data_IF_188633388075
#
_entry.id   IF_188633388075
#
_cell.length_a   1.000
_cell.length_b   1.000
_cell.length_c   1.000
_cell.angle_alpha   90.00
_cell.angle_beta   90.00
_cell.angle_gamma   90.00
#
_symmetry.space_group_name_H-M   'P 1'
#
loop_
_entity.id
_entity.type
_entity.pdbx_description
1 polymer ?
#
# COMPACT_ATOMS: atom_id res chain seq x y z
N UNK A 1 7.63 23.53 2.83
CA UNK A 1 8.11 23.31 4.38
C UNK A 1 9.12 23.90 4.72
N UNK A 2 9.05 24.23 6.25
CA UNK A 2 9.94 24.70 7.34
C UNK A 2 10.73 24.21 7.20
N UNK A 3 11.83 24.59 6.87
CA UNK A 3 13.11 24.05 7.40
C UNK A 3 13.65 24.27 8.79
N UNK A 4 13.02 25.15 9.59
CA UNK A 4 13.19 25.04 11.10
C UNK A 4 12.26 24.27 11.89
N UNK A 5 11.43 23.70 10.86
CA UNK A 5 10.89 22.22 11.90
C UNK A 5 11.85 21.27 11.99
N UNK A 6 12.93 21.11 11.80
CA UNK A 6 13.88 19.57 12.16
C UNK A 6 14.64 20.40 12.99
N UNK A 7 14.75 19.70 14.45
CA UNK A 7 15.14 19.97 15.19
C UNK A 7 17.00 20.19 14.94
N UNK A 8 17.81 21.34 15.61
CA UNK A 8 18.98 21.23 15.35
C UNK A 8 19.77 20.32 15.74
N UNK A 9 19.71 19.46 16.89
CA UNK A 9 20.01 18.49 17.54
C UNK A 9 19.78 16.98 16.69
N UNK A 10 19.12 17.53 15.98
CA UNK A 10 19.02 15.87 15.30
C UNK A 10 19.89 15.82 14.31
N UNK A 11 20.75 17.23 13.65
CA UNK A 11 21.40 17.51 12.44
C UNK A 11 23.29 17.14 13.31
N UNK A 12 23.63 16.64 12.15
CA UNK A 12 25.15 16.60 12.10
C UNK A 12 25.76 17.58 11.65
N UNK A 13 27.02 18.15 11.64
CA UNK A 13 27.66 19.08 10.86
C UNK A 13 28.02 18.66 9.34
N UNK A 14 27.86 17.16 9.10
CA UNK A 14 27.99 16.53 7.77
C UNK A 14 26.76 16.90 7.23
N UNK A 15 25.33 16.93 7.60
CA UNK A 15 23.97 16.50 7.34
C UNK A 15 23.74 18.08 6.76
N UNK A 16 23.05 17.98 5.34
CA UNK A 16 22.58 19.05 4.65
C UNK A 16 21.23 19.03 4.13
N UNK A 17 20.30 19.91 4.75
CA UNK A 17 18.93 20.12 4.40
C UNK A 17 18.95 20.88 3.31
N UNK A 18 17.72 20.37 2.55
CA UNK A 18 17.67 20.94 1.35
C UNK A 18 15.99 20.80 1.46
N UNK A 19 15.34 22.34 1.22
CA UNK A 19 14.52 22.49 0.62
C UNK A 19 13.64 22.44 -0.59
N UNK A 20 12.86 21.26 -0.87
CA UNK A 20 12.27 20.93 -1.71
C UNK A 20 11.69 21.83 -2.88
N UNK A 21 10.73 23.50 -1.66
CA UNK A 21 9.97 24.07 -2.24
C UNK A 21 8.81 23.68 -2.00
N UNK A 22 7.42 24.63 -2.65
CA UNK A 22 6.01 24.21 -2.75
C UNK A 22 5.38 24.24 -1.28
N UNK A 23 4.06 24.69 -1.27
CA UNK A 23 3.42 24.94 0.29
C UNK A 23 2.64 23.57 -0.10
N UNK A 24 2.33 22.14 -0.49
CA UNK A 24 1.71 21.30 -0.29
C UNK A 24 2.45 19.85 -0.76
N UNK A 25 2.55 18.58 -0.41
CA UNK A 25 3.03 17.36 -0.30
C UNK A 25 2.99 17.20 -1.88
N UNK A 26 2.17 17.04 -3.16
CA UNK A 26 2.87 17.36 -4.09
C UNK A 26 3.52 18.28 -4.73
N UNK A 27 3.40 19.43 -4.37
CA UNK A 27 4.17 20.14 -4.74
C UNK A 27 5.85 20.14 -3.86
N UNK A 28 6.38 19.15 -2.85
CA UNK A 28 7.28 19.13 -2.77
C UNK A 28 7.91 17.84 -2.13
N UNK A 29 7.50 16.82 -1.40
CA UNK A 29 8.28 15.47 -1.17
C UNK A 29 7.35 14.28 -1.68
N UNK A 30 6.17 14.46 -2.07
CA UNK A 30 5.74 13.85 -3.07
C UNK A 30 6.08 14.21 -4.45
N UNK A 31 6.71 14.93 -4.77
CA UNK A 31 6.93 14.90 -6.23
C UNK A 31 8.45 14.80 -6.22
N UNK A 32 8.33 13.51 -7.14
CA UNK A 32 9.76 12.46 -7.54
C UNK A 32 10.68 13.49 -8.18
N UNK A 33 9.90 14.02 -9.55
CA UNK A 33 11.59 15.03 -9.92
C UNK A 33 11.96 15.97 -9.10
N UNK A 34 11.17 16.38 -8.20
CA UNK A 34 11.77 17.72 -7.53
C UNK A 34 13.00 16.89 -6.71
N UNK A 35 12.43 15.67 -5.83
CA UNK A 35 13.48 14.93 -5.29
C UNK A 35 14.67 14.57 -5.82
N UNK A 36 14.76 13.77 -7.01
CA UNK A 36 15.67 13.34 -7.73
C UNK A 36 16.22 14.32 -8.38
N UNK A 37 15.92 15.81 -8.52
CA UNK A 37 16.82 16.86 -9.21
C UNK A 37 17.72 17.66 -8.17
N UNK A 38 16.74 17.31 -6.94
CA UNK A 38 18.39 17.06 -5.39
C UNK A 38 19.51 16.46 -5.28
N UNK A 39 18.70 15.23 -5.38
CA UNK A 39 19.99 14.00 -5.26
C UNK A 39 20.56 14.41 -6.75
N UNK A 40 20.34 14.63 -8.09
CA UNK A 40 21.39 14.70 -8.81
C UNK A 40 22.02 16.37 -8.24
N UNK A 41 21.24 17.33 -8.26
CA UNK A 41 22.57 18.12 -7.91
C UNK A 41 23.53 18.11 -6.72
N UNK A 42 23.03 17.88 -5.87
CA UNK A 42 24.23 16.87 -4.54
C UNK A 42 24.93 16.14 -4.99
N UNK A 43 24.73 15.31 -6.01
CA UNK A 43 25.73 14.43 -6.57
C UNK A 43 25.77 13.17 -5.64
N UNK A 44 24.84 12.79 -5.23
CA UNK A 44 24.40 11.56 -4.40
C UNK A 44 24.35 10.13 -5.13
N UNK A 45 25.09 9.41 -4.46
CA UNK A 45 25.02 7.85 -4.83
C UNK A 45 24.07 7.21 -4.82
N UNK A 46 23.53 7.27 -3.85
CA UNK A 46 22.33 7.12 -3.40
C UNK A 46 21.22 7.24 -2.72
N UNK A 47 19.93 6.82 -2.66
CA UNK A 47 18.97 8.06 -2.09
C UNK A 47 17.87 7.11 -1.30
N UNK A 48 17.67 6.95 0.15
CA UNK A 48 16.76 6.63 1.05
C UNK A 48 15.44 7.00 1.16
N UNK A 49 14.23 6.62 0.57
CA UNK A 49 13.03 7.35 0.54
C UNK A 49 12.46 7.67 1.69
N UNK A 50 13.07 6.73 2.97
CA UNK A 50 12.13 7.24 3.90
C UNK A 50 11.26 5.63 4.19
N UNK A 51 9.63 6.04 5.13
CA UNK A 51 8.92 5.20 5.09
C UNK A 51 7.65 5.97 4.97
N UNK A 52 6.87 5.25 4.26
CA UNK A 52 5.21 5.37 3.15
C UNK A 52 5.68 6.56 2.14
N UNK A 53 5.04 7.13 1.30
CA UNK A 53 5.20 7.86 0.37
C UNK A 53 5.43 7.42 -0.83
N UNK A 54 6.97 7.95 -1.15
CA UNK A 54 7.38 7.62 -2.14
C UNK A 54 8.26 6.50 -2.53
N UNK A 55 8.47 5.58 -1.19
CA UNK A 55 8.93 4.33 -0.51
C UNK A 55 8.21 3.07 -1.19
N UNK A 56 7.45 3.20 -1.46
CA UNK A 56 6.09 2.50 -2.21
C UNK A 56 5.92 2.49 -3.46
N UNK A 57 6.51 3.93 -4.20
CA UNK A 57 6.37 3.55 -5.05
C UNK A 57 7.20 3.13 -6.59
N UNK A 58 6.76 2.37 -7.17
CA UNK A 58 7.94 1.23 -8.30
C UNK A 58 8.41 2.53 -9.13
N UNK A 59 7.62 3.77 -9.65
CA UNK A 59 7.79 4.84 -10.84
C UNK A 59 8.95 5.27 -10.42
N UNK A 60 9.16 5.73 -8.82
CA UNK A 60 9.92 6.62 -8.10
C UNK A 60 11.71 6.03 -8.31
N UNK A 61 11.32 4.56 -7.85
CA UNK A 61 12.65 3.46 -7.38
C UNK A 61 12.95 3.36 -8.85
N UNK A 62 12.64 3.31 -10.55
CA UNK A 62 12.47 3.08 -11.99
C UNK A 62 12.87 4.45 -12.19
N UNK A 63 12.59 5.57 -11.59
CA UNK A 63 12.92 6.85 -12.06
C UNK A 63 14.78 7.25 -11.15
N UNK A 64 14.84 7.09 -10.36
CA UNK A 64 16.20 7.00 -9.60
C UNK A 64 17.12 5.77 -10.55
N UNK A 65 16.98 5.01 -10.38
CA UNK A 65 17.49 4.30 -11.44
C UNK A 65 17.86 4.15 -12.78
N UNK A 66 17.03 4.32 -13.46
CA UNK A 66 17.76 5.38 -14.95
C UNK A 66 18.17 6.60 -14.46
N UNK A 67 18.38 7.79 -13.58
CA UNK A 67 19.20 8.07 -13.56
C UNK A 67 20.39 8.04 -12.64
N UNK A 68 20.74 6.95 -12.69
CA UNK A 68 22.08 6.48 -12.19
C UNK A 68 22.43 6.57 -10.39
N UNK A 69 20.97 6.80 -9.93
CA UNK A 69 21.01 7.54 -8.61
C UNK A 69 20.29 5.68 -7.63
N UNK A 70 21.33 5.49 -6.72
CA UNK A 70 20.94 3.96 -6.63
C UNK A 70 19.71 4.37 -5.40
N UNK A 71 18.43 3.40 -5.73
CA UNK A 71 17.54 3.74 -4.71
C UNK A 71 17.45 2.55 -3.56
N UNK A 72 17.82 2.80 -2.42
CA UNK A 72 17.66 2.02 -1.18
C UNK A 72 16.35 1.61 -0.61
N UNK A 73 16.10 0.34 -1.06
CA UNK A 73 15.00 -0.76 -1.37
C UNK A 73 14.76 -1.61 -2.38
N UNK A 74 13.41 -2.20 -1.96
CA UNK A 74 13.32 -3.49 -2.90
C UNK A 74 13.67 -3.14 -4.47
N UNK A 75 13.59 -3.94 -5.25
CA UNK A 75 13.68 -3.87 -6.80
C UNK A 75 12.44 -3.10 -7.04
N UNK A 76 12.58 -2.75 -8.50
CA UNK A 76 11.23 -1.61 -9.24
C UNK A 76 10.18 -3.26 -9.46
N UNK A 77 10.82 -4.24 -10.28
CA UNK A 77 9.91 -5.73 -10.27
C UNK A 77 9.45 -5.87 -9.08
N UNK A 78 10.28 -5.77 -7.81
CA UNK A 78 9.40 -6.34 -6.43
C UNK A 78 8.18 -5.53 -5.92
N UNK A 79 8.55 -4.63 -6.13
CA UNK A 79 7.86 -3.48 -5.81
C UNK A 79 6.52 -3.57 -6.37
N UNK A 80 6.17 -3.74 -7.95
CA UNK A 80 5.32 -3.54 -8.97
C UNK A 80 4.44 -5.23 -8.41
N UNK A 81 5.55 -6.41 -8.47
CA UNK A 81 4.67 -7.53 -7.97
C UNK A 81 4.00 -7.28 -6.54
N UNK A 82 4.55 -6.95 -5.75
CA UNK A 82 4.14 -7.24 -4.24
C UNK A 82 2.86 -5.63 -4.02
N UNK A 83 3.34 -4.89 -4.49
CA UNK A 83 2.48 -3.28 -4.53
C UNK A 83 0.87 -3.64 -5.04
N UNK A 84 0.60 -4.88 -5.46
CA UNK A 84 -0.77 -5.57 -6.99
C UNK A 84 -1.08 -5.98 -5.18
N UNK A 85 -2.32 -6.31 -4.49
CA UNK A 85 -3.01 -7.52 -3.84
C UNK A 85 -3.05 -8.72 -3.90
N UNK A 86 -3.61 -9.05 -5.32
CA UNK A 86 -3.58 -10.43 -6.00
C UNK A 86 -2.59 -10.61 -6.38
N UNK A 87 -1.25 -9.79 -6.84
CA UNK A 87 -0.27 -10.53 -7.58
C UNK A 87 0.84 -10.88 -6.51
N UNK A 88 0.75 -10.37 -5.26
CA UNK A 88 1.32 -10.68 -4.30
C UNK A 88 1.18 -11.82 -3.63
N UNK A 89 -0.52 -12.05 -3.86
CA UNK A 89 -0.87 -13.52 -3.02
C UNK A 89 -0.73 -14.29 -3.94
N UNK A 90 -1.17 -14.18 -5.12
CA UNK A 90 -0.45 -15.12 -6.39
C UNK A 90 0.96 -15.43 -6.08
N UNK A 91 1.90 -14.54 -6.39
CA UNK A 91 3.53 -14.92 -6.04
C UNK A 91 3.82 -15.49 -4.58
N UNK A 92 3.35 -15.29 -3.45
CA UNK A 92 3.06 -15.61 -2.49
C UNK A 92 2.75 -17.32 -1.66
N UNK A 93 1.50 -17.48 -2.69
CA UNK A 93 1.24 -19.06 -2.75
C UNK A 93 2.03 -20.11 -3.89
N UNK A 94 2.21 -19.10 -5.00
CA UNK A 94 3.26 -20.37 -5.71
C UNK A 94 4.91 -20.47 -5.37
N UNK A 95 4.94 -19.54 -3.91
CA UNK A 95 6.07 -20.08 -3.52
C UNK A 95 5.88 -20.89 -1.86
N UNK A 96 4.75 -21.50 -1.86
CA UNK A 96 4.50 -21.69 -0.75
C UNK A 96 4.49 -21.09 0.69
N UNK A 97 4.40 -19.59 0.68
CA UNK A 97 4.33 -18.56 1.64
C UNK A 97 2.74 -19.06 2.09
N UNK A 98 2.71 -19.25 3.45
CA UNK A 98 0.99 -18.87 3.72
C UNK A 98 0.43 -17.61 3.48
N UNK A 99 -0.97 -17.73 2.97
CA UNK A 99 -1.26 -16.60 2.87
C UNK A 99 -2.93 -16.73 3.88
N UNK A 100 -3.72 -15.23 4.43
CA UNK A 100 -4.64 -15.29 4.77
C UNK A 100 -5.66 -15.97 4.03
N UNK A 101 -6.41 -16.77 3.93
CA UNK A 101 -8.04 -17.46 2.79
C UNK A 101 -8.91 -16.53 2.78
N UNK A 102 -9.00 -16.67 1.54
CA UNK A 102 -10.09 -15.30 1.01
C UNK A 102 -10.57 -15.83 0.05
N UNK A 103 -10.78 -14.73 -0.71
CA UNK A 103 -11.52 -15.24 -2.54
C UNK A 103 -10.08 -15.01 -3.28
N UNK A 104 -9.41 -14.54 -2.96
CA UNK A 104 -8.17 -14.27 -3.90
C UNK A 104 -8.38 -13.59 -5.03
N UNK A 105 -9.55 -12.47 -5.07
CA UNK A 105 -9.79 -12.29 -6.34
C UNK A 105 -10.96 -11.47 -6.19
N UNK A 106 -11.27 -10.76 -6.83
CA UNK A 106 -12.50 -9.65 -7.30
C UNK A 106 -14.24 -10.80 -7.34
N UNK A 107 -14.80 -10.85 -5.86
CA UNK A 107 -15.96 -11.15 -6.11
C UNK A 107 -16.94 -10.69 -7.40
N UNK A 108 -17.53 -11.42 -7.91
CA UNK A 108 -18.85 -11.13 -8.84
C UNK A 108 -19.99 -10.70 -8.32
N UNK A 109 -20.73 -11.82 -7.35
CA UNK A 109 -21.85 -11.34 -6.37
C UNK A 109 -21.62 -11.45 -5.08
N UNK A 110 -22.99 -11.33 -4.24
CA UNK A 110 -22.51 -12.01 -2.69
C UNK A 110 -23.27 -13.61 -2.94
N UNK A 111 -23.46 -14.03 -3.31
CA UNK A 111 -23.97 -15.73 -3.62
C UNK A 111 -22.21 -16.07 -3.63
N UNK A 112 -21.45 -15.64 -4.11
CA UNK A 112 -19.56 -16.33 -4.42
C UNK A 112 -19.24 -15.80 -3.09
N UNK A 113 -19.72 -14.83 -2.65
CA UNK A 113 -18.80 -14.38 -1.35
C UNK A 113 -19.67 -15.03 -0.01
N UNK A 114 -20.44 -15.66 0.01
CA UNK A 114 -21.59 -16.77 1.07
C UNK A 114 -20.85 -18.20 0.63
N UNK A 115 -20.52 -18.02 -0.34
CA UNK A 115 -19.82 -19.78 -0.88
C UNK A 115 -18.34 -19.63 -0.27
N UNK A 116 -17.43 -18.63 -0.32
CA UNK A 116 -15.94 -18.61 0.18
C UNK A 116 -16.12 -18.03 2.08
N UNK A 117 -16.84 -17.31 1.79
CA UNK A 117 -16.94 -17.31 3.15
C UNK A 117 -17.19 -18.82 4.23
N UNK A 118 -17.99 -19.71 3.63
CA UNK A 118 -18.88 -21.03 4.11
C UNK A 118 -17.57 -21.69 4.23
N UNK A 119 -16.58 -22.08 2.93
CA UNK A 119 -15.56 -22.82 3.03
C UNK A 119 -13.92 -22.29 3.80
N UNK A 120 -13.85 -20.74 4.25
CA UNK A 120 -12.74 -20.68 4.64
C UNK A 120 -13.70 -20.14 6.71
N UNK A 121 -14.85 -20.28 6.61
CA UNK A 121 -14.97 -20.28 8.09
C UNK A 121 -15.31 -18.52 8.63
N UNK A 122 -16.68 -18.14 9.23
CA UNK A 122 -17.23 -17.18 10.08
C UNK A 122 -16.02 -16.51 11.18
N UNK A 123 -15.78 -15.24 11.93
CA UNK A 123 -16.28 -14.65 10.67
C UNK A 123 -15.24 -14.12 9.66
N UNK A 124 -15.57 -12.81 8.77
CA UNK A 124 -14.53 -12.79 7.37
C UNK A 124 -14.80 -11.02 7.41
N UNK A 125 -13.82 -10.48 6.16
CA UNK A 125 -13.75 -9.19 5.94
C UNK A 125 -14.31 -8.84 4.56
N UNK A 126 -14.96 -8.13 4.33
CA UNK A 126 -15.35 -7.48 2.70
C UNK A 126 -14.47 -6.38 2.94
N UNK A 127 -13.67 -6.41 1.84
CA UNK A 127 -13.06 -5.03 1.63
C UNK A 127 -13.09 -4.78 0.34
N UNK A 128 -13.17 -3.18 -0.42
CA UNK A 128 -13.34 -2.77 -1.64
C UNK A 128 -11.62 -2.90 -2.03
N UNK A 129 -11.75 -3.21 -3.25
CA UNK A 129 -10.32 -3.60 -4.13
C UNK A 129 -9.80 -2.14 -3.88
N UNK A 130 -10.18 -1.35 -4.38
CA UNK A 130 -10.02 0.56 -4.05
C UNK A 130 -10.21 1.07 -2.75
N UNK A 131 -9.41 1.04 -1.82
CA UNK A 131 -10.02 1.65 -1.00
C UNK A 131 -8.76 2.00 0.19
N UNK A 132 -9.06 3.03 1.57
CA UNK A 132 -7.92 3.38 2.08
C UNK A 132 -8.47 4.36 3.26
N UNK A 133 -7.80 4.60 4.25
CA UNK A 133 -8.38 4.84 5.61
C UNK A 133 -9.83 4.63 6.24
N UNK A 134 -9.65 3.15 6.19
CA UNK A 134 -10.74 2.10 6.79
C UNK A 134 -12.11 2.12 6.13
N UNK A 135 -12.56 2.94 4.71
CA UNK A 135 -13.30 2.89 4.49
C UNK A 135 -13.93 1.70 3.17
N UNK A 136 -14.60 1.31 2.98
CA UNK A 136 -14.61 -0.18 2.29
C UNK A 136 -14.57 -1.53 3.22
N UNK A 137 -14.66 -1.20 3.94
CA UNK A 137 -14.20 -2.25 5.28
C UNK A 137 -15.38 -3.05 6.19
N UNK A 138 -16.22 -4.40 5.66
CA UNK A 138 -16.90 -4.84 6.77
C UNK A 138 -16.62 -6.04 7.29
N UNK A 139 -16.73 -5.97 8.67
CA UNK A 139 -16.73 -7.74 8.89
C UNK A 139 -18.15 -7.88 9.02
N UNK A 140 -18.11 -9.18 8.40
CA UNK A 140 -19.49 -10.31 8.40
C UNK A 140 -19.24 -11.92 9.23
N UNK A 141 -20.05 -11.56 10.55
CA UNK A 141 -19.98 -12.23 11.56
C UNK A 141 -20.92 -13.78 11.17
N UNK A 142 -22.17 -14.10 10.22
CA UNK A 142 -23.00 -14.59 9.99
C UNK A 142 -23.11 -14.82 8.50
N UNK A 143 -23.52 -16.08 8.50
CA UNK A 143 -24.14 -16.11 6.64
C UNK A 143 -25.42 -14.96 6.42
N UNK A 144 -26.18 -15.14 7.31
CA UNK A 144 -27.51 -14.56 7.14
C UNK A 144 -27.23 -12.70 6.73
N UNK A 145 -25.80 -12.19 7.21
CA UNK A 145 -25.83 -10.61 7.33
C UNK A 145 -24.94 -10.50 6.16
N UNK A 146 -24.26 -11.45 4.92
CA UNK A 146 -23.44 -11.43 3.80
C UNK A 146 -24.41 -10.60 2.94
N UNK A 147 -25.37 -10.63 2.35
CA UNK A 147 -26.04 -10.36 1.12
C UNK A 147 -26.22 -8.98 1.53
N UNK A 148 -26.97 -7.99 2.57
CA UNK A 148 -27.16 -6.94 2.48
C UNK A 148 -25.73 -6.26 3.22
N UNK A 149 -24.59 -6.96 4.06
CA UNK A 149 -23.55 -6.29 3.89
C UNK A 149 -22.97 -5.74 2.86
N UNK A 150 -22.70 -6.92 1.96
CA UNK A 150 -22.16 -6.81 0.16
C UNK A 150 -22.68 -6.06 -0.35
N UNK A 151 -23.66 -5.87 -0.54
CA UNK A 151 -25.08 -4.62 -1.25
C UNK A 151 -24.40 -3.13 -0.58
N UNK A 152 -24.47 -3.10 0.45
CA UNK A 152 -23.93 -1.97 1.64
C UNK A 152 -22.82 -1.41 0.86
N UNK A 153 -21.39 -2.50 0.98
CA UNK A 153 -20.13 -2.02 1.05
C UNK A 153 -19.63 -1.77 -0.70
N UNK A 154 -20.19 -2.65 -1.54
CA UNK A 154 -19.82 -2.45 -2.30
C UNK A 154 -20.60 -0.95 -3.71
N UNK A 155 -21.75 -0.11 -2.29
CA UNK A 155 -22.63 0.79 -2.80
C UNK A 155 -21.71 1.78 -2.38
N UNK A 156 -21.07 1.99 -0.96
CA UNK A 156 -19.85 2.54 -0.27
C UNK A 156 -18.46 2.88 -1.13
N UNK A 157 -18.35 1.68 -1.65
CA UNK A 157 -17.22 1.82 -2.37
C UNK A 157 -17.26 2.58 -3.45
N UNK A 158 -18.02 2.22 -4.31
CA UNK A 158 -18.51 2.88 -5.63
C UNK A 158 -18.40 4.40 -5.40
N UNK A 159 -19.37 5.03 -4.52
CA UNK A 159 -19.86 6.35 -4.14
C UNK A 159 -18.06 6.79 -3.73
N UNK A 160 -17.34 6.40 -2.84
CA UNK A 160 -16.16 6.85 -2.44
C UNK A 160 -14.76 6.23 -3.20
N UNK A 161 -15.07 5.82 -3.89
CA UNK A 161 -13.57 5.20 -4.86
C UNK A 161 -13.83 5.51 -6.82
N UNK A 162 -15.33 5.25 -6.67
CA UNK A 162 -15.56 5.36 -7.92
C UNK A 162 -15.38 3.67 -8.43
N UNK A 163 -15.30 2.49 -8.21
CA UNK A 163 -15.35 1.22 -7.65
C UNK A 163 -15.94 0.42 -6.96
N UNK A 164 -17.31 -0.59 -6.85
CA UNK A 164 -17.64 -0.95 -6.38
C UNK A 164 -17.22 -2.84 -5.79
N UNK A 165 -16.33 -2.81 -6.39
CA UNK A 165 -15.53 -4.38 -6.41
C UNK A 165 -14.94 -4.53 -5.42
N UNK A 166 -15.55 -5.47 -4.69
CA UNK A 166 -15.15 -6.24 -3.26
C UNK A 166 -14.14 -7.94 -3.62
N UNK A 167 -13.34 -8.01 -2.54
CA UNK A 167 -12.74 -9.36 -2.39
C UNK A 167 -13.27 -9.21 -0.91
N UNK A 168 -12.59 -10.62 -0.10
CA UNK A 168 -13.17 -11.41 1.05
C UNK A 168 -11.71 -12.01 1.40
N UNK A 169 -11.46 -11.88 2.84
CA UNK A 169 -10.56 -12.47 3.48
C UNK A 169 -10.99 -13.05 5.03
N UNK A 170 -10.46 -13.89 5.38
CA UNK A 170 -10.80 -14.12 7.00
C UNK A 170 -10.68 -13.41 7.89
N UNK A 171 -11.17 -12.99 8.92
CA UNK A 171 -11.01 -11.90 9.82
C UNK A 171 -10.54 -12.87 11.37
N UNK A 172 -8.85 -12.60 10.72
CA UNK A 172 -8.12 -12.86 11.78
C UNK A 172 -8.23 -12.05 13.29
N UNK A 173 -9.04 -12.69 14.98
CA UNK A 173 -9.27 -11.70 15.98
C UNK A 173 -8.38 -11.87 16.71
N UNK A 174 -7.20 -13.01 16.70
CA UNK A 174 -5.93 -12.56 17.65
C UNK A 174 -4.68 -12.53 16.33
N UNK A 175 -4.40 -11.19 15.87
CA UNK A 175 -2.92 -11.12 15.10
C UNK A 175 -1.72 -10.24 16.26
N UNK A 176 -0.46 -10.25 15.57
CA UNK A 176 0.44 -9.73 15.62
C UNK A 176 0.99 -9.25 14.07
N UNK A 177 1.05 -7.77 14.12
CA UNK A 177 1.55 -7.35 12.75
C UNK A 177 3.28 -7.07 13.29
N UNK A 178 3.43 -7.76 12.41
CA UNK A 178 5.18 -7.94 11.92
C UNK A 178 5.37 -7.51 10.69
N UNK A 179 6.13 -6.73 10.89
CA UNK A 179 6.78 -6.27 9.46
C UNK A 179 8.34 -6.39 9.42
N UNK A 180 9.11 -6.07 8.22
CA UNK A 180 10.51 -6.70 7.70
C UNK A 180 10.79 -5.75 6.75
N UNK A 181 11.78 -4.34 7.06
CA UNK A 181 12.50 -3.95 6.44
C UNK A 181 13.21 -4.04 5.27
N UNK A 182 12.95 -4.23 3.87
CA UNK A 182 13.98 -4.22 2.88
C UNK A 182 14.75 -3.21 2.63
N UNK A 183 16.08 -3.30 2.45
CA UNK A 183 16.83 -2.19 1.88
C UNK A 183 18.12 -2.75 1.06
#
# INVERSE_FOLDING_TARGET
PDMTAVPADMLKDSDKLVCLGGNTSDESYLNAYSVLKVAEYEQVDALHPGIGFLSESPQFAALCVNNGVNFVGPSVHSMTTMGNKSNAIKTSQSQNVPVVPGSHGILTNAEQAVNVANEIGYPVLLKAVQGGGGKGIQVVKRPEDMIGLFQKTSTEAAAAFGNGDLYLEKYVTSLRHIEVQLL
#
